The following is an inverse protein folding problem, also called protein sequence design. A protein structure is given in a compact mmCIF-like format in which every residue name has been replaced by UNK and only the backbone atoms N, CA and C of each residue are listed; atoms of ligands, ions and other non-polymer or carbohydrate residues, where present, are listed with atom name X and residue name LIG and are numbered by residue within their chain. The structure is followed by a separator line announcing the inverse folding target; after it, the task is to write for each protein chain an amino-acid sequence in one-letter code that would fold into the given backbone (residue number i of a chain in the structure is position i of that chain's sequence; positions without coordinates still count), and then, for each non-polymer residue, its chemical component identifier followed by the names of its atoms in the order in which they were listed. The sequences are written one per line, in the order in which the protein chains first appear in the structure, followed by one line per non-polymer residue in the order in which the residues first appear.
data_IF_917366498293
#
_entry.id   IF_917366498293
#
_cell.length_a   1.000
_cell.length_b   1.000
_cell.length_c   1.000
_cell.angle_alpha   90.00
_cell.angle_beta   90.00
_cell.angle_gamma   90.00
#
_symmetry.space_group_name_H-M   'P 1'
#
loop_
_entity.id
_entity.type
_entity.pdbx_description
1 polymer ?
#
# COMPACT_ATOMS: atom_id res chain seq x y z
N UNK A 1 -11.93 -6.84 13.59
CA UNK A 1 -12.41 -8.28 14.59
C UNK A 1 -11.09 -9.43 14.36
N UNK A 2 -10.13 -9.12 13.30
CA UNK A 2 -8.93 -9.77 13.04
C UNK A 2 -8.18 -9.36 13.94
N UNK A 3 -7.65 -8.18 14.41
CA UNK A 3 -6.42 -7.51 15.30
C UNK A 3 -7.07 -7.66 16.69
N UNK A 4 -8.88 -7.68 16.80
CA UNK A 4 -8.90 -7.29 18.55
C UNK A 4 -8.63 -8.09 19.73
N UNK A 5 -7.88 -7.48 20.77
CA UNK A 5 -7.86 -8.71 21.60
C UNK A 5 -9.17 -9.41 22.18
N UNK A 6 -9.40 -10.76 22.36
CA UNK A 6 -10.19 -11.41 23.06
C UNK A 6 -11.09 -11.51 22.06
N UNK A 7 -11.23 -11.19 20.81
CA UNK A 7 -12.13 -11.77 20.03
C UNK A 7 -11.66 -12.80 18.85
N UNK A 8 -12.44 -13.64 19.13
CA UNK A 8 -11.66 -15.36 17.90
C UNK A 8 -11.17 -15.07 16.37
N UNK A 9 -10.04 -15.38 16.10
CA UNK A 9 -9.49 -15.04 14.99
C UNK A 9 -10.12 -15.80 13.73
N UNK A 10 -11.23 -15.17 12.98
CA UNK A 10 -11.48 -16.36 11.96
C UNK A 10 -11.43 -16.00 11.30
N UNK A 11 -10.57 -16.95 10.16
CA UNK A 11 -9.92 -16.96 8.94
C UNK A 11 -10.50 -17.19 7.89
N UNK A 12 -11.19 -16.93 6.88
CA UNK A 12 -12.22 -17.55 6.11
C UNK A 12 -12.12 -17.32 4.66
N UNK A 13 -12.49 -17.55 3.61
CA UNK A 13 -11.74 -17.29 1.77
C UNK A 13 -11.47 -16.01 1.97
N UNK A 14 -12.76 -15.06 2.14
CA UNK A 14 -12.71 -13.63 1.69
C UNK A 14 -10.86 -13.02 2.50
N UNK A 15 -10.79 -13.43 3.71
CA UNK A 15 -9.41 -13.02 4.34
C UNK A 15 -8.26 -13.40 3.48
N UNK A 16 -8.54 -15.45 3.13
CA UNK A 16 -7.61 -15.48 2.25
C UNK A 16 -7.27 -15.02 1.08
N UNK A 17 -8.50 -14.72 0.47
CA UNK A 17 -8.20 -14.12 -1.73
C UNK A 17 -7.53 -12.75 -0.59
N UNK A 18 -8.06 -12.11 -0.30
CA UNK A 18 -7.47 -10.46 0.03
C UNK A 18 -5.47 -10.92 0.69
N UNK A 19 -5.41 -11.61 1.29
CA UNK A 19 -4.04 -11.79 1.73
C UNK A 19 -3.47 -12.50 0.52
N UNK A 20 -4.00 -13.27 -0.13
CA UNK A 20 -3.33 -14.05 -0.95
C UNK A 20 -2.99 -12.64 -2.62
N UNK A 21 -4.09 -11.64 -2.69
CA UNK A 21 -3.87 -10.56 -3.62
C UNK A 21 -2.78 -10.10 -3.22
N UNK A 22 -2.73 -9.49 -1.80
CA UNK A 22 -1.48 -9.02 -1.37
C UNK A 22 -0.15 -9.30 -1.59
N UNK A 23 -0.26 -10.79 -1.67
CA UNK A 23 1.15 -11.45 -1.99
C UNK A 23 1.54 -11.48 -3.41
N UNK A 24 0.53 -11.72 -3.82
CA UNK A 24 0.62 -11.49 -5.94
C UNK A 24 1.21 -10.22 -5.94
N UNK A 25 0.45 -8.97 -5.50
CA UNK A 25 0.91 -7.56 -5.90
C UNK A 25 2.29 -7.31 -5.24
N UNK A 26 2.76 -7.83 -3.95
CA UNK A 26 4.19 -7.44 -3.67
C UNK A 26 4.88 -8.50 -4.19
N UNK A 27 4.99 -9.47 -4.63
CA UNK A 27 5.81 -10.22 -5.45
C UNK A 27 6.18 -10.00 -6.47
N UNK A 28 4.53 -9.49 -7.47
CA UNK A 28 5.11 -8.10 -8.93
C UNK A 28 5.55 -6.56 -9.22
N UNK A 29 5.53 -6.10 -8.04
CA UNK A 29 5.79 -4.88 -7.64
C UNK A 29 7.41 -4.74 -7.90
N UNK A 30 7.44 -3.45 -8.84
CA UNK A 30 8.52 -2.51 -9.36
C UNK A 30 9.70 -3.10 -8.28
N UNK A 31 11.29 -3.13 -8.33
CA UNK A 31 11.79 -3.05 -7.40
C UNK A 31 12.16 -1.61 -7.27
N UNK A 32 11.95 -1.03 -6.39
CA UNK A 32 11.89 -0.14 -5.40
C UNK A 32 13.44 0.54 -5.59
N UNK A 33 13.88 1.70 -6.22
CA UNK A 33 15.62 2.16 -6.33
C UNK A 33 15.40 3.22 -4.84
N UNK A 34 16.79 3.07 -4.46
CA UNK A 34 16.74 4.28 -3.46
C UNK A 34 17.18 5.92 -3.75
N UNK A 35 16.76 6.84 -2.59
CA UNK A 35 16.63 7.24 -3.18
C UNK A 35 17.94 8.74 -3.43
N UNK A 36 17.79 9.10 -4.23
CA UNK A 36 19.21 9.51 -5.18
C UNK A 36 19.75 11.30 -4.76
N UNK A 37 20.24 11.00 -3.64
CA UNK A 37 20.96 12.54 -3.38
C UNK A 37 19.64 13.57 -3.50
N UNK A 38 19.64 14.89 -3.57
CA UNK A 38 18.88 16.13 -3.38
C UNK A 38 18.15 16.37 -4.35
N UNK A 39 17.83 15.84 -5.88
CA UNK A 39 17.89 15.27 -6.61
C UNK A 39 15.83 15.23 -6.40
N UNK A 40 15.25 16.24 -7.31
CA UNK A 40 13.71 16.71 -7.16
C UNK A 40 12.95 15.17 -7.24
N UNK A 41 11.95 15.41 -6.46
CA UNK A 41 11.27 14.16 -6.24
C UNK A 41 9.89 14.80 -6.76
N UNK A 42 9.32 13.29 -7.69
CA UNK A 42 7.52 13.75 -7.99
C UNK A 42 6.33 12.74 -7.46
N UNK A 43 5.46 13.44 -7.02
CA UNK A 43 4.08 12.32 -6.14
C UNK A 43 3.04 12.34 -7.26
N UNK A 44 2.43 11.24 -7.21
CA UNK A 44 1.63 11.10 -7.61
C UNK A 44 0.23 9.83 -6.90
N UNK A 45 -0.93 10.99 -6.61
CA UNK A 45 -1.35 10.77 -6.06
C UNK A 45 -2.85 10.15 -6.40
N UNK A 46 -3.35 9.18 -6.18
CA UNK A 46 -4.98 8.65 -6.81
C UNK A 46 -5.43 8.60 -4.97
N UNK A 47 -6.89 8.94 -5.23
CA UNK A 47 -8.11 9.39 -4.08
C UNK A 47 -9.23 8.57 -4.01
N UNK A 48 -9.73 7.88 -3.22
CA UNK A 48 -10.97 7.45 -3.39
C UNK A 48 -12.18 7.94 -1.85
N UNK A 49 -12.91 7.77 -1.73
CA UNK A 49 -14.34 7.86 -0.92
C UNK A 49 -13.59 7.38 0.57
N UNK A 50 -13.01 5.98 0.35
CA UNK A 50 -12.30 4.87 1.29
C UNK A 50 -11.01 5.61 1.72
N UNK A 51 -10.07 5.75 0.97
CA UNK A 51 -8.88 5.74 0.83
C UNK A 51 -7.60 6.84 -0.17
N UNK A 52 -6.73 6.89 0.49
CA UNK A 52 -5.62 7.31 -0.55
C UNK A 52 -4.60 6.68 -1.09
N UNK A 53 -4.07 6.99 -1.88
CA UNK A 53 -3.10 6.53 -2.28
C UNK A 53 -1.74 7.69 -3.26
N UNK A 54 -0.79 6.60 -2.85
CA UNK A 54 -0.11 8.19 -3.84
C UNK A 54 1.63 6.84 -3.87
N UNK A 55 2.33 7.12 -4.74
CA UNK A 55 4.00 6.49 -5.54
C UNK A 55 4.64 7.92 -5.42
N UNK A 56 6.01 7.75 -4.66
CA UNK A 56 7.10 8.50 -4.87
C UNK A 56 8.00 8.18 -5.91
N UNK A 57 8.36 8.97 -7.11
CA UNK A 57 9.29 8.80 -8.25
C UNK A 57 10.67 9.61 -8.43
N UNK A 58 11.58 9.24 -8.37
CA UNK A 58 12.15 9.65 -9.07
C UNK A 58 13.58 9.45 -9.99
N UNK A 59 13.51 10.43 -10.80
CA UNK A 59 14.09 10.32 -12.38
C UNK A 59 13.35 8.95 -12.59
N UNK A 60 12.16 8.87 -12.99
CA UNK A 60 11.55 7.61 -13.85
C UNK A 60 11.32 6.23 -13.02
N UNK A 61 12.07 6.15 -11.44
CA UNK A 61 12.40 5.61 -10.78
C UNK A 61 11.44 5.30 -9.75
N UNK A 62 10.64 3.87 -8.71
CA UNK A 62 9.84 4.18 -8.06
C UNK A 62 10.35 4.35 -6.97
N UNK A 63 10.35 5.44 -5.85
CA UNK A 63 11.31 5.44 -4.34
C UNK A 63 10.63 4.76 -3.65
N UNK A 64 9.14 4.67 -3.64
CA UNK A 64 8.21 4.38 -2.21
C UNK A 64 6.83 4.12 -2.72
N UNK A 65 5.83 3.70 -2.05
CA UNK A 65 4.45 3.50 -2.46
C UNK A 65 3.63 4.26 -0.38
N UNK A 66 3.09 4.79 -0.82
CA UNK A 66 2.15 5.21 0.44
C UNK A 66 0.57 4.89 0.29
N UNK A 67 0.17 4.06 1.06
CA UNK A 67 -1.55 4.82 1.30
C UNK A 67 -1.99 4.32 2.32
N UNK A 68 -2.87 5.34 2.86
CA UNK A 68 -3.70 5.53 3.74
C UNK A 68 -5.18 5.23 3.98
N UNK A 69 -6.01 4.47 4.30
CA UNK A 69 -7.50 4.49 5.31
C UNK A 69 -7.69 6.08 4.97
N UNK A 70 -8.98 6.31 4.67
CA UNK A 70 -9.67 7.84 5.31
C UNK A 70 -10.33 7.40 6.27
N UNK A 71 -10.00 8.53 7.88
CA UNK A 71 -10.75 8.55 9.06
C UNK A 71 -12.53 8.50 8.42
N UNK A 72 -13.52 8.04 8.93
CA UNK A 72 -14.67 8.28 8.66
C UNK A 72 -14.86 9.71 10.25
N UNK A 73 -15.54 10.53 9.13
CA UNK A 73 -15.71 12.00 9.99
C UNK A 73 -17.49 11.81 10.80
#
# INVERSE_FOLDING_TARGET
KLTQKKVKFEWGDKQEAAFQLLKQKLYSAPILALPEGSKDFIVYCDASNKGLGDVLMQREKMISYASRQLKVH
#
